data_IF_706497958757
#
_entry.id   IF_706497958757
#
_cell.length_a   1.000
_cell.length_b   1.000
_cell.length_c   1.000
_cell.angle_alpha   90.00
_cell.angle_beta   90.00
_cell.angle_gamma   90.00
#
_symmetry.space_group_name_H-M   'P 1'
#
loop_
_entity.id
_entity.type
_entity.pdbx_description
1 polymer ?
#
# COMPACT_ATOMS: atom_id res chain seq x y z
N UNK A 1 12.01 16.19 26.70
CA UNK A 1 11.89 14.89 25.40
C UNK A 1 13.83 15.33 25.07
N UNK A 2 14.46 14.77 24.66
CA UNK A 2 15.50 14.52 24.05
C UNK A 2 15.04 14.32 22.20
N UNK A 3 15.05 15.78 21.58
CA UNK A 3 14.42 16.18 20.10
C UNK A 3 15.48 15.76 19.13
N UNK A 4 17.05 15.31 19.78
CA UNK A 4 18.06 14.83 19.08
C UNK A 4 18.32 13.36 19.26
N UNK A 5 18.35 12.60 20.27
CA UNK A 5 18.26 11.33 20.21
C UNK A 5 17.33 10.79 19.92
N UNK A 6 17.71 10.03 18.14
CA UNK A 6 17.18 9.29 17.37
C UNK A 6 17.16 8.10 17.97
N UNK A 7 15.56 6.93 18.35
CA UNK A 7 15.72 5.68 18.32
C UNK A 7 14.99 5.20 17.57
N UNK A 8 15.36 3.80 16.58
CA UNK A 8 14.41 3.16 15.86
C UNK A 8 13.29 2.78 16.59
N UNK A 9 12.09 3.04 16.27
CA UNK A 9 11.14 2.13 16.85
C UNK A 9 10.72 0.70 16.22
N UNK A 10 10.38 -0.05 17.28
CA UNK A 10 10.04 -1.21 17.32
C UNK A 10 8.82 -1.82 16.33
N UNK A 11 9.18 -2.40 15.55
CA UNK A 11 8.72 -3.23 14.77
C UNK A 11 8.43 -4.86 14.78
N UNK A 12 7.17 -5.35 14.04
CA UNK A 12 7.56 -6.70 12.96
C UNK A 12 8.31 -6.81 12.14
N UNK A 13 8.92 -8.17 11.94
CA UNK A 13 9.73 -8.21 10.91
C UNK A 13 8.05 -8.35 10.01
N UNK A 14 8.55 -8.38 8.24
CA UNK A 14 7.39 -8.36 7.45
C UNK A 14 8.70 -8.77 5.98
N UNK A 15 8.42 -9.94 5.49
CA UNK A 15 9.29 -10.24 4.51
C UNK A 15 8.35 -9.64 3.44
N UNK A 16 9.37 -9.54 2.23
CA UNK A 16 8.71 -8.77 0.72
C UNK A 16 9.92 -9.53 -0.38
N UNK A 17 9.40 -10.50 -0.36
CA UNK A 17 10.39 -11.74 -1.48
C UNK A 17 11.76 -11.98 -0.91
N UNK A 18 13.09 -11.17 -0.87
CA UNK A 18 13.64 -12.16 -0.39
C UNK A 18 14.59 -10.72 0.63
N UNK A 19 13.53 -9.77 0.98
CA UNK A 19 13.98 -8.68 1.54
C UNK A 19 13.44 -8.43 2.61
N UNK A 20 13.41 -8.33 3.98
CA UNK A 20 12.87 -8.20 5.24
C UNK A 20 12.53 -6.48 5.43
N UNK A 21 11.48 -5.96 6.14
CA UNK A 21 11.09 -4.66 6.73
C UNK A 21 11.00 -4.83 7.75
N UNK A 22 11.14 -3.91 8.90
CA UNK A 22 10.79 -3.53 9.76
C UNK A 22 11.99 -4.30 10.87
N UNK A 23 11.33 -4.84 12.24
CA UNK A 23 12.52 -5.23 13.40
C UNK A 23 13.61 -4.64 13.88
N UNK A 24 14.87 -5.05 13.33
CA UNK A 24 16.24 -4.44 13.45
C UNK A 24 16.99 -4.57 12.05
N UNK A 25 16.15 -4.60 10.98
CA UNK A 25 16.60 -4.13 9.31
C UNK A 25 17.20 -3.21 9.08
N UNK A 26 18.17 -3.21 8.01
CA UNK A 26 17.65 -1.85 7.42
C UNK A 26 16.95 -0.81 7.12
N UNK A 27 17.03 0.80 6.30
CA UNK A 27 15.71 0.94 5.85
C UNK A 27 16.02 0.89 4.87
N UNK A 28 14.39 -0.07 4.29
CA UNK A 28 14.73 -0.35 2.81
C UNK A 28 14.53 0.78 1.78
N UNK A 29 15.69 1.16 1.09
CA UNK A 29 15.32 1.83 -0.22
C UNK A 29 14.44 1.53 -1.23
N UNK A 30 13.41 2.22 -1.62
CA UNK A 30 12.65 2.00 -2.30
C UNK A 30 12.34 3.20 -3.52
N UNK A 31 11.73 2.69 -5.05
CA UNK A 31 11.55 3.65 -5.90
C UNK A 31 10.35 3.27 -6.81
N UNK A 32 9.63 4.19 -7.54
CA UNK A 32 8.38 3.50 -8.38
C UNK A 32 8.72 3.87 -9.75
N UNK A 33 8.53 2.70 -10.83
CA UNK A 33 8.83 3.19 -11.91
C UNK A 33 7.92 4.28 -13.09
N UNK A 34 8.32 4.82 -13.93
CA UNK A 34 7.51 6.63 -14.25
C UNK A 34 6.64 5.65 -16.07
N UNK A 35 7.44 4.66 -16.62
CA UNK A 35 6.97 4.05 -17.40
C UNK A 35 5.33 3.22 -17.71
N UNK A 36 5.30 3.49 -18.41
CA UNK A 36 3.41 2.76 -18.50
C UNK A 36 3.77 1.67 -18.47
N UNK A 37 3.35 0.59 -17.42
CA UNK A 37 3.14 -0.78 -17.05
C UNK A 37 2.85 -2.07 -18.05
N UNK A 38 1.64 -1.17 -18.95
CA UNK A 38 1.92 -1.85 -20.44
C UNK A 38 2.63 -1.94 -21.48
N UNK A 39 4.05 -1.33 -21.10
CA UNK A 39 5.19 -1.01 -21.98
C UNK A 39 6.40 -1.74 -21.29
N UNK A 40 6.26 -3.23 -21.43
CA UNK A 40 7.14 -4.36 -20.83
C UNK A 40 8.49 -3.89 -21.41
N UNK A 41 9.04 -3.78 -22.20
CA UNK A 41 10.59 -3.60 -21.99
C UNK A 41 10.75 -1.50 -21.82
N UNK A 42 10.18 -1.32 -22.04
CA UNK A 42 10.31 0.16 -21.29
C UNK A 42 10.57 0.28 -20.08
N UNK A 43 9.45 -0.83 -18.79
CA UNK A 43 9.24 -1.12 -18.04
C UNK A 43 10.82 -1.89 -16.77
N UNK A 44 10.95 -3.07 -18.03
CA UNK A 44 12.22 -4.23 -17.57
C UNK A 44 13.38 -2.92 -17.66
N UNK A 45 13.63 -2.15 -18.89
CA UNK A 45 14.74 -1.21 -18.85
C UNK A 45 15.16 0.05 -17.96
N UNK A 46 13.83 0.18 -17.22
CA UNK A 46 14.06 1.36 -16.15
C UNK A 46 13.98 0.03 -14.95
N UNK A 47 13.47 -0.93 -15.30
CA UNK A 47 14.08 -1.48 -13.55
C UNK A 47 15.54 -2.06 -13.65
N UNK A 48 16.50 -2.35 -14.43
CA UNK A 48 17.25 -2.88 -14.36
C UNK A 48 18.25 -1.27 -14.16
N UNK A 49 17.52 -0.08 -14.43
CA UNK A 49 18.84 0.91 -14.34
C UNK A 49 18.58 1.34 -12.71
N UNK A 50 16.96 0.85 -12.32
CA UNK A 50 16.89 0.90 -11.11
C UNK A 50 17.85 0.07 -9.86
N UNK A 51 17.90 -1.19 -10.08
CA UNK A 51 18.58 -1.73 -9.21
C UNK A 51 19.85 -1.65 -9.70
N UNK A 52 20.62 -1.18 -10.88
CA UNK A 52 21.87 -0.66 -10.67
C UNK A 52 22.25 0.67 -9.92
N UNK A 53 21.13 0.89 -9.68
CA UNK A 53 21.39 2.29 -8.79
C UNK A 53 21.30 2.09 -6.99
N UNK A 54 20.99 0.79 -6.99
CA UNK A 54 20.89 0.34 -5.28
C UNK A 54 19.64 0.16 -5.11
N UNK A 55 18.85 0.28 -5.93
CA UNK A 55 17.11 0.09 -4.79
C UNK A 55 17.22 -1.04 -4.18
N UNK A 56 16.70 -1.84 -3.42
CA UNK A 56 16.32 -2.58 -2.78
C UNK A 56 14.88 -3.21 -3.10
N UNK A 57 13.73 -2.12 -3.44
CA UNK A 57 12.48 -2.49 -3.93
C UNK A 57 11.82 -1.70 -5.50
N UNK A 58 11.06 -2.15 -5.98
CA UNK A 58 10.50 -1.44 -7.07
C UNK A 58 8.83 -1.69 -7.13
N UNK A 59 8.43 -0.51 -7.09
CA UNK A 59 7.13 0.13 -7.21
C UNK A 59 6.96 0.03 -8.70
N UNK A 60 5.33 -0.39 -9.22
CA UNK A 60 4.88 -0.34 -10.47
C UNK A 60 3.73 0.15 -10.40
N UNK A 61 3.12 0.94 -11.37
CA UNK A 61 1.83 1.02 -11.21
C UNK A 61 0.62 0.34 -11.48
N UNK A 62 -0.12 -0.18 -11.29
CA UNK A 62 -0.99 -1.46 -11.36
C UNK A 62 -2.61 -1.22 -11.48
N UNK A 63 -2.91 -0.37 -11.74
CA UNK A 63 -4.22 0.13 -11.59
C UNK A 63 -5.73 -0.70 -12.37
N UNK A 64 -5.51 -1.75 -13.29
CA UNK A 64 -6.45 -2.39 -13.71
C UNK A 64 -5.61 -4.17 -14.16
N UNK A 65 -6.65 -5.01 -14.10
CA UNK A 65 -6.17 -6.25 -14.47
C UNK A 65 -5.08 -6.41 -15.39
N UNK A 66 -4.97 -5.58 -16.52
CA UNK A 66 -4.39 -5.50 -17.24
C UNK A 66 -2.87 -5.40 -17.06
N UNK A 67 -2.56 -4.59 -16.47
CA UNK A 67 -1.48 -3.91 -16.36
C UNK A 67 -1.37 -4.88 -14.81
N UNK A 68 -1.77 -5.42 -14.11
CA UNK A 68 -1.78 -6.41 -13.16
C UNK A 68 -0.87 -7.89 -13.85
N UNK A 69 -2.02 -8.11 -15.18
CA UNK A 69 -1.00 -8.97 -15.78
C UNK A 69 0.07 -9.04 -16.90
N UNK A 70 0.29 -7.69 -16.92
CA UNK A 70 1.63 -7.05 -17.94
C UNK A 70 2.48 -7.81 -16.62
N UNK A 71 2.35 -6.99 -15.05
CA UNK A 71 3.17 -7.18 -14.12
C UNK A 71 4.02 -8.98 -14.25
N UNK A 72 3.21 -9.62 -14.34
CA UNK A 72 3.99 -10.72 -14.32
C UNK A 72 5.11 -11.28 -15.81
N UNK A 73 4.56 -10.31 -16.76
CA UNK A 73 5.88 -10.41 -17.64
C UNK A 73 7.12 -9.63 -17.39
N UNK A 74 6.82 -8.18 -17.28
CA UNK A 74 7.61 -7.74 -16.58
C UNK A 74 8.97 -8.39 -15.36
N UNK A 75 7.92 -8.94 -14.57
CA UNK A 75 8.58 -9.87 -13.36
C UNK A 75 9.42 -11.13 -14.07
N UNK A 76 9.06 -11.88 -14.63
CA UNK A 76 9.28 -13.19 -15.57
C UNK A 76 10.77 -12.94 -16.07
N UNK A 77 10.80 -11.70 -17.26
CA UNK A 77 11.99 -10.54 -17.84
C UNK A 77 12.89 -10.86 -16.30
N UNK A 78 12.78 -9.79 -15.76
CA UNK A 78 13.79 -9.80 -14.94
C UNK A 78 14.55 -10.85 -14.07
N UNK A 79 13.59 -11.84 -13.61
CA UNK A 79 13.61 -13.19 -13.43
C UNK A 79 14.50 -14.15 -14.42
N UNK A 80 14.38 -13.91 -15.41
CA UNK A 80 15.24 -14.66 -16.53
C UNK A 80 16.34 -13.97 -16.98
N UNK A 81 16.58 -12.63 -16.59
CA UNK A 81 17.93 -12.42 -16.13
C UNK A 81 18.83 -11.88 -14.94
N UNK A 82 18.12 -12.73 -14.29
CA UNK A 82 18.80 -13.00 -13.18
C UNK A 82 19.14 -11.90 -12.07
N UNK A 83 17.43 -11.37 -12.04
CA UNK A 83 17.31 -10.20 -10.84
C UNK A 83 16.41 -10.67 -10.17
N UNK A 84 16.61 -10.59 -8.90
CA UNK A 84 16.06 -11.16 -7.53
C UNK A 84 15.13 -10.13 -6.80
N UNK A 85 15.43 -8.66 -7.30
CA UNK A 85 14.70 -7.74 -6.36
C UNK A 85 13.07 -7.84 -6.77
N UNK A 86 12.52 -7.51 -5.16
CA UNK A 86 10.96 -7.57 -5.19
C UNK A 86 10.43 -6.77 -6.60
N UNK A 87 9.33 -6.83 -6.59
CA UNK A 87 8.14 -5.60 -7.00
C UNK A 87 7.28 -5.72 -6.29
N UNK A 88 6.76 -4.30 -6.00
CA UNK A 88 5.53 -3.57 -5.67
C UNK A 88 4.47 -3.50 -6.46
N UNK A 89 3.21 -3.49 -6.59
CA UNK A 89 2.50 -3.25 -7.00
C UNK A 89 1.43 -2.31 -6.50
N UNK A 90 1.28 -0.65 -7.54
CA UNK A 90 0.12 0.00 -6.66
C UNK A 90 -0.79 0.47 -7.24
N UNK A 91 -2.00 0.28 -6.38
CA UNK A 91 -3.38 -0.11 -6.52
C UNK A 91 -4.01 0.91 -5.86
N UNK A 92 -4.85 1.45 -6.75
CA UNK A 92 -5.84 2.55 -5.66
C UNK A 92 -6.98 2.38 -5.76
N UNK A 93 -7.93 2.12 -7.08
CA UNK A 93 -9.55 1.65 -6.77
C UNK A 93 -9.50 0.19 -7.39
N UNK A 94 -9.05 -0.75 -7.71
CA UNK A 94 -9.30 -1.83 -7.98
C UNK A 94 -9.12 -3.35 -7.65
N UNK A 95 -10.22 -4.19 -6.63
CA UNK A 95 -9.72 -4.74 -5.63
C UNK A 95 -9.80 -5.74 -6.75
N UNK A 96 -10.21 -6.31 -7.41
CA UNK A 96 -9.95 -7.30 -8.63
C UNK A 96 -8.15 -7.16 -8.92
N UNK A 97 -7.72 -6.37 -9.41
CA UNK A 97 -6.76 -5.84 -9.97
C UNK A 97 -5.63 -6.12 -8.44
N UNK A 98 -5.87 -5.74 -7.81
CA UNK A 98 -5.32 -6.25 -6.50
C UNK A 98 -5.40 -7.96 -6.11
N UNK A 99 -6.16 -8.59 -5.83
CA UNK A 99 -5.80 -9.80 -6.10
C UNK A 99 -5.08 -9.95 -7.32
N UNK A 100 -5.05 -10.19 -8.01
CA UNK A 100 -3.93 -10.57 -9.71
C UNK A 100 -2.93 -10.12 -9.23
N UNK A 101 -2.73 -9.33 -8.53
CA UNK A 101 -1.34 -8.57 -8.20
C UNK A 101 -0.54 -9.77 -7.10
N UNK A 102 -1.73 -9.48 -6.25
CA UNK A 102 -1.22 -10.38 -5.10
C UNK A 102 -0.48 -12.08 -5.69
N UNK A 103 -0.90 -12.31 -6.65
CA UNK A 103 -0.51 -13.51 -6.96
C UNK A 103 0.67 -13.43 -7.88
N UNK A 104 1.44 -12.36 -7.94
CA UNK A 104 2.47 -11.96 -9.06
C UNK A 104 3.60 -11.22 -8.41
N UNK A 105 3.26 -9.94 -7.66
CA UNK A 105 3.89 -9.03 -7.08
C UNK A 105 4.58 -9.39 -5.58
N UNK A 106 5.77 -9.05 -4.82
CA UNK A 106 5.65 -9.76 -3.85
C UNK A 106 5.45 -8.41 -2.63
N UNK A 107 4.73 -7.67 -3.23
CA UNK A 107 3.91 -6.58 -2.55
C UNK A 107 3.15 -5.72 -2.85
N UNK A 108 1.81 -5.95 -2.54
CA UNK A 108 0.70 -4.88 -3.01
C UNK A 108 0.61 -3.78 -2.26
N UNK A 109 0.41 -2.43 -2.81
CA UNK A 109 0.01 -1.37 -1.71
C UNK A 109 -1.52 -0.97 -2.30
N UNK A 110 -2.40 -1.30 -1.25
CA UNK A 110 -3.51 -0.12 -1.37
C UNK A 110 -3.76 0.76 -0.82
N UNK A 111 -5.23 1.72 -0.71
CA UNK A 111 -5.04 3.06 -0.40
C UNK A 111 -6.82 2.93 0.07
N UNK A 112 -6.41 2.65 1.27
CA UNK A 112 -7.99 3.00 2.20
C UNK A 112 -8.99 3.86 1.60
N UNK A 113 -8.61 5.23 1.09
CA UNK A 113 -9.64 6.58 1.05
C UNK A 113 -10.14 6.13 -0.18
N UNK A 114 -9.84 5.85 -1.21
CA UNK A 114 -10.30 4.91 -2.15
C UNK A 114 -9.96 3.33 -3.19
N UNK A 115 -9.84 2.70 -2.28
CA UNK A 115 -10.35 1.25 -2.71
C UNK A 115 -11.44 0.36 -2.33
N UNK A 116 -12.04 0.82 -2.08
CA UNK A 116 -13.25 0.23 -1.50
C UNK A 116 -14.54 1.34 -2.38
N UNK A 117 -13.92 2.28 -1.50
CA UNK A 117 -14.42 3.99 -1.29
C UNK A 117 -14.89 4.22 -3.05
N UNK A 118 -16.00 4.84 -3.68
CA UNK A 118 -15.83 5.68 -4.70
C UNK A 118 -15.32 6.99 -4.64
N UNK A 119 -14.64 7.01 -5.79
CA UNK A 119 -13.75 8.85 -5.46
C UNK A 119 -14.68 9.84 -5.39
N UNK A 120 -14.21 10.76 -4.11
CA UNK A 120 -14.42 11.47 -3.28
C UNK A 120 -15.41 12.78 -4.24
N UNK A 121 -16.70 12.87 -4.16
CA UNK A 121 -17.85 13.44 -4.66
C UNK A 121 -17.55 14.64 -4.17
N UNK A 122 -17.36 15.68 -2.91
CA UNK A 122 -16.81 16.46 -2.51
C UNK A 122 -18.73 16.79 -1.80
N UNK A 123 -19.33 16.28 -2.09
CA UNK A 123 -21.04 16.37 -1.35
C UNK A 123 -20.68 16.53 0.35
N UNK A 124 -21.00 17.50 1.29
CA UNK A 124 -20.94 17.42 2.29
C UNK A 124 -21.98 16.33 2.67
N UNK A 125 -21.63 14.84 2.88
CA UNK A 125 -22.13 13.47 3.56
C UNK A 125 -21.46 13.68 5.53
N UNK A 126 -23.33 13.79 6.02
CA UNK A 126 -23.29 13.36 7.36
C UNK A 126 -23.36 11.42 7.44
N UNK A 127 -22.71 10.80 7.92
CA UNK A 127 -22.77 9.72 7.96
C UNK A 127 -23.71 9.30 9.44
N UNK A 128 -24.72 8.55 9.51
CA UNK A 128 -24.76 8.29 10.54
C UNK A 128 -24.05 7.39 11.33
N UNK A 129 -24.41 6.45 12.42
CA UNK A 129 -23.40 5.23 12.90
C UNK A 129 -23.75 4.15 12.18
N UNK A 130 -25.01 4.41 11.69
CA UNK A 130 -25.35 2.82 11.10
C UNK A 130 -24.83 2.92 9.18
N UNK A 131 -25.18 3.89 8.81
CA UNK A 131 -24.20 4.05 7.38
C UNK A 131 -22.66 4.07 7.45
N UNK A 132 -22.43 4.56 8.98
CA UNK A 132 -20.53 4.08 8.99
C UNK A 132 -20.60 2.62 8.57
N UNK A 133 -20.86 1.84 9.91
CA UNK A 133 -21.06 0.76 10.10
C UNK A 133 -21.07 -0.33 8.68
N UNK A 134 -21.96 0.36 7.84
CA UNK A 134 -22.52 -0.85 6.57
C UNK A 134 -21.40 -0.05 5.83
N UNK A 135 -20.25 0.72 5.63
CA UNK A 135 -19.32 1.18 5.00
C UNK A 135 -18.33 0.44 5.25
N UNK A 136 -18.05 0.38 6.32
CA UNK A 136 -17.06 -0.77 7.42
C UNK A 136 -17.24 -2.10 6.93
N UNK A 137 -18.53 -2.79 7.05
CA UNK A 137 -19.32 -3.98 6.77
C UNK A 137 -18.61 -4.27 5.35
N UNK A 138 -18.53 -3.51 4.04
CA UNK A 138 -18.32 -3.36 2.74
C UNK A 138 -16.61 -3.22 1.89
N UNK A 139 -15.85 -2.92 3.46
CA UNK A 139 -14.51 -2.54 2.74
C UNK A 139 -14.06 -4.07 3.80
N UNK A 140 -14.96 -4.37 4.70
CA UNK A 140 -14.49 -6.01 5.39
C UNK A 140 -14.58 -7.00 4.29
N UNK A 141 -15.64 -6.74 4.05
CA UNK A 141 -15.55 -8.20 2.84
C UNK A 141 -14.63 -7.68 1.50
N UNK A 142 -14.16 -6.40 0.83
CA UNK A 142 -12.91 -6.92 0.12
C UNK A 142 -12.12 -6.92 0.43
N UNK A 143 -11.66 -6.24 1.57
CA UNK A 143 -10.62 -6.11 2.10
C UNK A 143 -9.86 -8.28 2.89
N UNK A 144 -10.56 -8.76 3.28
CA UNK A 144 -10.59 -10.14 3.81
C UNK A 144 -10.74 -10.73 2.70
N UNK A 145 -11.31 -10.96 1.53
CA UNK A 145 -10.92 -11.32 -0.27
C UNK A 145 -9.69 -11.38 -0.20
N UNK A 146 -9.18 -9.76 -0.36
CA UNK A 146 -8.06 -9.50 -0.66
C UNK A 146 -6.53 -9.92 0.29
N UNK A 147 -7.16 -10.20 1.65
CA UNK A 147 -5.91 -10.41 2.20
C UNK A 147 -5.87 -12.33 2.46
N UNK A 148 -6.84 -12.86 2.03
CA UNK A 148 -6.36 -14.42 1.83
C UNK A 148 -6.08 -14.82 1.13
N UNK A 149 -6.38 -13.93 -0.33
CA UNK A 149 -5.20 -14.35 -1.61
C UNK A 149 -3.57 -13.52 -0.83
N UNK A 150 -3.49 -12.88 -0.12
CA UNK A 150 -2.42 -12.58 -0.10
C UNK A 150 -1.61 -13.43 0.99
N UNK A 151 -2.38 -14.11 1.93
CA UNK A 151 -1.90 -15.57 2.87
C UNK A 151 -1.43 -16.55 1.57
N UNK A 152 -2.11 -16.98 1.16
CA UNK A 152 -2.29 -18.28 0.08
C UNK A 152 -0.75 -17.53 -1.23
N UNK A 153 -0.30 -16.53 -1.68
CA UNK A 153 0.78 -16.28 -2.50
C UNK A 153 1.96 -15.53 -1.11
N UNK A 154 1.88 -15.40 -0.12
CA UNK A 154 2.91 -15.21 0.62
C UNK A 154 3.37 -13.51 0.62
N UNK A 155 2.36 -12.71 -0.09
CA UNK A 155 2.60 -11.28 -0.69
C UNK A 155 2.13 -10.32 0.81
N UNK A 156 2.96 -9.60 0.73
CA UNK A 156 2.92 -8.49 1.82
C UNK A 156 1.93 -7.10 1.25
N UNK A 157 1.21 -6.45 2.37
CA UNK A 157 0.59 -5.51 2.08
C UNK A 157 1.26 -4.20 2.52
N UNK A 158 1.15 -3.08 1.63
CA UNK A 158 1.27 -1.67 1.91
C UNK A 158 -0.79 -1.02 2.17
N UNK A 159 -0.65 -0.89 3.32
CA UNK A 159 -1.52 0.24 3.52
C UNK A 159 -0.96 2.09 3.66
N UNK A 160 -1.23 2.27 2.39
CA UNK A 160 -0.54 3.97 2.41
C UNK A 160 -1.34 4.57 1.62
N UNK A 161 -2.01 5.46 3.48
CA UNK A 161 -2.94 6.54 3.37
C UNK A 161 -2.34 7.85 2.64
N UNK A 162 -2.70 8.15 1.60
CA UNK A 162 -2.32 9.90 1.11
C UNK A 162 -3.55 10.80 1.76
N UNK A 163 -2.83 12.03 2.36
CA UNK A 163 -4.36 13.29 2.68
C UNK A 163 -4.74 13.69 1.87
N UNK A 164 -4.29 13.94 0.47
CA UNK A 164 -5.55 14.59 -0.19
C UNK A 164 -6.50 13.45 -1.09
N UNK A 165 -6.60 12.12 -0.45
CA UNK A 165 -7.13 10.81 -0.73
C UNK A 165 -8.01 10.36 0.48
N UNK A 166 -8.68 11.00 1.66
CA UNK A 166 -8.78 10.30 2.65
C UNK A 166 -10.79 10.18 2.38
N UNK A 167 -11.66 9.23 2.52
CA UNK A 167 -12.87 8.63 2.08
C UNK A 167 -13.65 10.01 2.91
N UNK A 168 -14.64 9.99 2.12
CA UNK A 168 -15.89 10.47 2.66
C UNK A 168 -16.27 10.85 4.22
N UNK A 169 -16.33 9.41 4.41
CA UNK A 169 -16.95 9.13 5.56
C UNK A 169 -16.17 9.01 6.46
N UNK A 170 -14.42 8.94 6.57
CA UNK A 170 -13.18 9.78 7.62
C UNK A 170 -13.65 11.24 7.72
N UNK A 171 -13.25 12.00 6.24
CA UNK A 171 -13.69 13.57 6.49
C UNK A 171 -14.38 14.10 6.86
N UNK A 172 -15.98 12.91 7.23
CA UNK A 172 -17.12 13.72 7.75
C UNK A 172 -17.00 13.46 9.34
N UNK A 173 -16.26 12.44 9.87
CA UNK A 173 -15.71 12.54 11.37
C UNK A 173 -14.75 12.88 11.71
N UNK A 174 -14.02 13.10 10.92
CA UNK A 174 -12.39 13.39 11.98
C UNK A 174 -11.83 14.80 11.24
N UNK A 175 -12.68 14.73 9.90
CA UNK A 175 -12.14 16.31 8.90
C UNK A 175 -10.32 15.42 8.43
N UNK A 176 -10.03 16.68 7.76
CA UNK A 176 -8.64 17.02 6.89
C UNK A 176 -7.92 17.12 8.64
N UNK A 177 -7.60 15.98 9.13
CA UNK A 177 -6.82 15.81 10.29
C UNK A 177 -5.65 14.71 10.55
N UNK A 178 -4.69 15.13 11.32
CA UNK A 178 -3.85 14.01 11.61
C UNK A 178 -4.79 12.67 12.25
N UNK A 179 -5.68 12.72 12.89
CA UNK A 179 -6.26 11.77 13.36
C UNK A 179 -7.12 10.93 12.26
N UNK A 180 -7.79 11.81 11.39
CA UNK A 180 -8.16 11.13 10.27
C UNK A 180 -7.03 10.35 8.94
N UNK A 181 -6.26 10.64 9.35
CA UNK A 181 -5.08 10.11 7.96
C UNK A 181 -5.09 8.63 9.00
N UNK A 182 -4.58 8.65 10.36
CA UNK A 182 -4.46 7.35 11.18
C UNK A 182 -5.53 6.28 11.41
N UNK A 183 -7.16 7.55 11.61
CA UNK A 183 -8.15 6.21 11.27
C UNK A 183 -8.48 5.73 10.46
N UNK A 184 -8.30 6.44 9.24
CA UNK A 184 -8.24 5.89 7.65
C UNK A 184 -7.41 4.82 7.73
N UNK A 185 -6.36 4.65 8.45
CA UNK A 185 -5.22 2.97 8.21
C UNK A 185 -5.59 1.85 9.09
N UNK A 186 -6.27 2.69 10.36
CA UNK A 186 -6.95 1.72 11.40
C UNK A 186 -7.77 0.59 11.13
N UNK A 187 -8.50 1.50 10.35
CA UNK A 187 -10.14 0.40 10.09
C UNK A 187 -9.22 -0.33 8.89
N UNK A 188 -8.44 -0.60 8.31
CA UNK A 188 -7.93 -1.80 7.50
C UNK A 188 -6.88 -2.51 8.62
N UNK A 189 -6.27 -2.11 9.08
CA UNK A 189 -5.22 -2.45 10.07
C UNK A 189 -6.38 -3.34 11.28
N UNK A 190 -7.41 -3.01 11.67
CA UNK A 190 -8.34 -3.78 12.69
C UNK A 190 -8.57 -5.25 11.95
N UNK A 191 -9.12 -4.70 10.83
CA UNK A 191 -9.33 -5.60 9.66
C UNK A 191 -8.67 -7.11 9.63
N UNK A 192 -7.54 -6.59 8.97
CA UNK A 192 -6.44 -7.34 8.77
C UNK A 192 -5.79 -8.31 10.27
N UNK A 193 -5.77 -7.58 11.63
CA UNK A 193 -5.63 -8.27 13.14
C UNK A 193 -6.62 -9.48 13.11
N UNK A 194 -7.95 -9.00 12.92
CA UNK A 194 -8.66 -9.85 12.91
C UNK A 194 -8.42 -11.17 12.28
N UNK A 195 -8.44 -11.28 11.17
CA UNK A 195 -7.73 -12.35 10.64
C UNK A 195 -6.49 -12.77 10.15
N UNK A 196 -5.94 -12.04 11.11
CA UNK A 196 -4.46 -12.72 11.85
C UNK A 196 -3.67 -12.65 10.59
N UNK A 197 -3.63 -11.34 9.80
CA UNK A 197 -2.91 -11.47 8.77
C UNK A 197 -1.66 -9.88 9.07
N UNK A 198 -0.61 -10.67 9.40
CA UNK A 198 0.41 -9.59 10.42
C UNK A 198 1.71 -8.82 9.27
N UNK A 199 1.75 -9.24 7.86
CA UNK A 199 2.57 -8.63 6.67
C UNK A 199 2.30 -7.40 6.16
N UNK A 200 1.77 -6.70 6.76
CA UNK A 200 1.46 -5.48 6.70
C UNK A 200 2.52 -4.22 6.69
N UNK A 201 3.01 -3.32 5.95
CA UNK A 201 3.69 -2.11 6.00
C UNK A 201 2.72 -1.33 6.48
N UNK A 202 2.71 0.16 6.84
CA UNK A 202 1.99 1.39 6.65
C UNK A 202 2.60 2.64 6.26
N UNK A 203 1.83 3.75 5.41
CA UNK A 203 2.54 4.88 5.30
C UNK A 203 1.38 5.69 5.37
N UNK A 204 2.01 7.32 5.95
CA UNK A 204 0.97 8.15 5.86
C UNK A 204 1.97 9.70 5.31
N UNK A 205 1.28 9.78 4.38
CA UNK A 205 1.68 10.83 3.01
C UNK A 205 0.64 11.84 3.27
N UNK A 206 1.31 13.46 3.27
CA UNK A 206 1.06 14.65 3.07
C UNK A 206 2.02 15.81 2.41
N UNK A 207 2.00 16.53 1.34
CA UNK A 207 2.42 17.61 1.04
C UNK A 207 2.71 18.32 2.16
N UNK A 208 2.10 18.50 3.08
CA UNK A 208 2.26 19.78 4.21
C UNK A 208 2.82 18.62 5.39
N UNK A 209 4.37 19.34 5.26
CA UNK A 209 5.70 18.59 6.12
C UNK A 209 4.61 18.15 7.59
N UNK A 210 4.33 19.25 8.44
CA UNK A 210 4.00 19.43 9.40
C UNK A 210 2.98 18.47 9.67
N UNK A 211 2.16 18.49 8.98
CA UNK A 211 1.01 17.33 9.14
C UNK A 211 1.05 15.59 9.08
N UNK A 212 2.14 15.58 8.15
CA UNK A 212 2.98 14.38 7.72
C UNK A 212 3.43 14.14 9.38
N UNK A 213 4.15 14.70 9.68
CA UNK A 213 4.95 14.29 10.44
C UNK A 213 4.40 14.33 12.17
N UNK A 214 3.07 14.90 12.16
CA UNK A 214 2.08 14.87 13.11
C UNK A 214 0.92 13.16 13.33
N UNK A 215 1.07 13.14 11.66
CA UNK A 215 0.37 11.84 11.75
C UNK A 215 1.07 10.37 11.78
N UNK A 216 2.72 10.54 11.48
CA UNK A 216 3.29 9.54 11.83
C UNK A 216 3.62 9.19 13.16
N UNK A 217 3.51 10.29 13.62
CA UNK A 217 4.20 10.32 15.60
C UNK A 217 2.84 9.38 16.18
N UNK A 218 1.68 10.02 15.78
CA UNK A 218 0.30 9.55 16.31
C UNK A 218 0.59 7.67 15.88
#
# INVERSE_FOLDING_TARGET
MDFFNYKRRPTIDVLVGNIMMGGNHPVVIQTMTNTNTLDTEASVAQCERIIASGADLIRLTTQGVREANNLREIHRQLREKGYAIPLSADIHFNPRAAEVAATIAEKVRINPGNYVDKQKTFAELEYTEEEYAAELDKIRAKVVAFLQVCKEHGTAVRIGVNHGSLSDRIMSRYGDTPEGMVESCMEYLRIAVEEGFTDIVISMKASNTLLMTKAVRL
#
